data_IF_694643204261
#
_entry.id   IF_694643204261
#
_cell.length_a   1.000
_cell.length_b   1.000
_cell.length_c   1.000
_cell.angle_alpha   90.00
_cell.angle_beta   90.00
_cell.angle_gamma   90.00
#
_symmetry.space_group_name_H-M   'P 1'
#
loop_
_entity.id
_entity.type
_entity.pdbx_description
1 polymer ?
#
# COMPACT_ATOMS: atom_id res chain seq x y z
N UNK A 1 -24.52 -6.08 15.57
CA UNK A 1 -24.13 -6.60 14.49
C UNK A 1 -23.64 -5.77 13.48
N UNK A 2 -22.24 -6.14 12.66
CA UNK A 2 -21.50 -5.53 11.80
C UNK A 2 -22.45 -5.64 10.47
N UNK A 3 -22.76 -4.87 9.95
CA UNK A 3 -23.19 -5.20 8.37
C UNK A 3 -22.32 -5.13 7.41
N UNK A 4 -21.58 -6.37 7.18
CA UNK A 4 -20.98 -6.48 5.76
C UNK A 4 -21.33 -6.03 4.59
N UNK A 5 -20.93 -4.84 3.91
CA UNK A 5 -21.76 -4.82 2.37
C UNK A 5 -20.48 -5.12 1.71
N UNK A 6 -20.56 -5.28 0.21
CA UNK A 6 -19.56 -5.15 -1.10
C UNK A 6 -19.08 -3.43 -1.21
N UNK A 7 -17.81 -3.34 -0.93
CA UNK A 7 -17.22 -1.85 -1.47
C UNK A 7 -16.49 -2.27 -3.36
N UNK A 8 -16.32 -2.95 -3.07
CA UNK A 8 -15.50 -3.17 -4.24
C UNK A 8 -15.12 -4.16 -4.91
N UNK A 9 -14.88 -4.61 -6.42
CA UNK A 9 -14.68 -6.28 -6.81
C UNK A 9 -13.52 -6.09 -7.53
N UNK A 10 -12.56 -6.79 -7.38
CA UNK A 10 -11.24 -6.78 -8.25
C UNK A 10 -11.98 -7.67 -10.21
N UNK A 11 -12.12 -6.83 -10.80
CA UNK A 11 -12.86 -8.09 -12.16
C UNK A 11 -11.54 -8.50 -13.05
N UNK A 12 -10.63 -7.46 -12.98
CA UNK A 12 -8.73 -7.78 -13.94
C UNK A 12 -7.77 -7.84 -13.37
N UNK A 13 -7.08 -8.52 -13.47
CA UNK A 13 -5.88 -8.18 -13.11
C UNK A 13 -4.37 -8.37 -13.86
N UNK A 14 -3.45 -7.98 -14.26
CA UNK A 14 -1.85 -8.34 -14.67
C UNK A 14 -1.04 -7.86 -13.57
N UNK A 15 0.29 -8.82 -13.64
CA UNK A 15 1.43 -8.44 -12.81
C UNK A 15 1.22 -9.35 -11.56
N UNK A 16 0.34 -10.25 -11.61
CA UNK A 16 0.77 -11.16 -10.29
C UNK A 16 0.39 -10.95 -8.83
N UNK A 17 1.05 -10.67 -8.01
CA UNK A 17 0.52 -11.02 -6.43
C UNK A 17 0.38 -9.40 -5.89
N UNK A 18 -0.97 -9.66 -4.74
CA UNK A 18 -0.92 -8.09 -4.02
C UNK A 18 -1.21 -8.26 -2.48
N UNK A 19 -0.89 -7.58 -1.80
CA UNK A 19 -0.76 -7.62 -0.38
C UNK A 19 -2.06 -6.78 0.77
N UNK A 20 -2.20 -7.96 1.15
CA UNK A 20 -3.10 -6.90 2.00
C UNK A 20 -2.84 -6.85 3.95
N UNK A 21 -1.80 -7.60 4.01
CA UNK A 21 -1.08 -7.66 5.71
C UNK A 21 -0.29 -6.78 6.16
N UNK A 22 0.40 -6.35 4.94
CA UNK A 22 1.58 -5.31 5.54
C UNK A 22 0.89 -4.03 5.21
N UNK A 23 1.06 -2.89 6.21
CA UNK A 23 0.35 -2.04 6.27
C UNK A 23 0.90 -0.96 4.87
N UNK A 24 0.81 0.16 4.99
CA UNK A 24 1.62 0.78 3.87
C UNK A 24 2.79 1.80 5.06
N UNK A 25 4.06 2.01 4.56
CA UNK A 25 4.61 2.84 5.01
C UNK A 25 4.47 4.17 5.59
N UNK A 26 4.84 4.39 6.54
CA UNK A 26 5.19 5.68 7.36
C UNK A 26 6.63 6.18 7.71
N UNK A 27 6.39 7.27 7.80
CA UNK A 27 7.92 8.15 8.46
C UNK A 27 7.61 7.02 9.76
N UNK A 28 7.19 6.97 10.73
CA UNK A 28 7.40 6.30 12.07
C UNK A 28 7.83 4.77 11.71
N UNK A 29 7.40 3.94 10.74
CA UNK A 29 7.77 3.36 10.59
C UNK A 29 8.88 2.47 9.44
N UNK A 30 8.84 3.40 8.88
CA UNK A 30 10.54 3.77 8.50
C UNK A 30 11.65 4.19 9.20
N UNK A 31 11.42 5.35 10.22
CA UNK A 31 12.77 5.53 11.44
C UNK A 31 12.58 3.82 12.27
N UNK A 32 11.87 3.23 12.55
CA UNK A 32 11.53 1.86 13.59
C UNK A 32 12.52 0.86 12.95
N UNK A 33 12.60 0.59 11.82
CA UNK A 33 12.80 -0.47 10.47
C UNK A 33 13.93 0.20 10.33
N UNK A 34 14.30 1.25 9.74
CA UNK A 34 15.23 1.73 8.62
C UNK A 34 16.85 2.60 9.73
N UNK A 35 16.29 2.50 10.75
CA UNK A 35 16.77 4.03 11.43
C UNK A 35 16.15 5.66 11.74
N UNK A 36 16.54 6.05 12.74
CA UNK A 36 16.76 7.77 12.89
C UNK A 36 16.86 8.12 12.11
N UNK A 37 17.76 8.39 11.05
CA UNK A 37 17.96 9.02 9.98
C UNK A 37 16.84 9.07 8.81
N UNK A 38 15.93 8.71 9.06
CA UNK A 38 14.80 8.23 7.96
C UNK A 38 13.70 8.86 8.16
N UNK A 39 13.17 9.76 8.88
CA UNK A 39 11.62 10.31 9.19
C UNK A 39 11.64 11.29 8.24
N UNK A 40 12.03 12.67 7.50
CA UNK A 40 12.10 12.81 6.46
C UNK A 40 12.16 12.27 4.74
N UNK A 41 11.85 11.11 5.32
CA UNK A 41 11.95 10.39 3.40
C UNK A 41 9.94 10.61 3.45
N UNK A 42 9.55 10.33 2.27
CA UNK A 42 8.34 10.29 1.95
C UNK A 42 7.94 9.00 2.49
N UNK A 43 7.11 9.06 2.54
CA UNK A 43 6.25 7.64 2.65
C UNK A 43 4.65 7.82 2.44
N UNK A 44 3.78 6.45 2.21
CA UNK A 44 3.07 6.27 2.31
C UNK A 44 1.57 6.60 2.81
N UNK A 45 1.63 6.67 4.05
CA UNK A 45 0.53 7.18 5.16
C UNK A 45 0.69 8.89 5.09
N UNK A 46 1.88 9.71 4.69
CA UNK A 46 1.88 11.23 4.24
C UNK A 46 1.55 11.46 3.71
N UNK A 47 1.26 10.32 2.34
CA UNK A 47 0.61 10.82 1.12
C UNK A 47 -0.89 10.78 1.42
N UNK A 48 -1.11 9.77 1.90
CA UNK A 48 -2.31 9.53 2.18
C UNK A 48 -3.35 10.92 2.93
N UNK A 49 -2.40 11.03 4.01
CA UNK A 49 -3.21 12.47 5.04
C UNK A 49 -2.54 13.52 4.41
N UNK A 50 -1.89 13.56 3.08
CA UNK A 50 -1.90 15.66 2.30
C UNK A 50 -3.71 15.29 1.34
N UNK A 51 -3.38 14.03 0.64
CA UNK A 51 -4.27 13.69 -0.24
C UNK A 51 -5.74 13.66 0.35
N UNK A 52 -6.04 12.79 1.45
CA UNK A 52 -7.49 13.02 2.39
C UNK A 52 -7.49 14.22 2.80
N UNK A 53 -6.45 15.01 3.23
CA UNK A 53 -7.20 16.30 3.61
C UNK A 53 -7.46 17.29 2.89
N UNK A 54 -7.84 17.14 1.66
CA UNK A 54 -8.81 17.85 0.72
C UNK A 54 -10.66 17.76 0.69
N UNK A 55 -10.48 16.49 1.07
CA UNK A 55 -11.78 15.85 1.56
C UNK A 55 -11.96 15.63 3.06
N UNK A 56 -11.47 16.87 3.67
CA UNK A 56 -11.81 16.78 5.36
C UNK A 56 -11.70 15.78 6.17
N UNK A 57 -10.61 14.99 5.72
CA UNK A 57 -10.12 13.46 6.37
C UNK A 57 -9.47 13.73 7.10
N UNK A 58 -8.96 12.77 8.20
CA UNK A 58 -7.51 13.02 8.79
C UNK A 58 -6.59 11.36 9.42
N UNK A 59 -5.33 11.82 9.15
CA UNK A 59 -4.58 10.62 10.20
C UNK A 59 -6.01 9.41 10.09
N UNK A 60 -6.90 9.77 11.71
CA UNK A 60 -7.65 8.71 11.80
C UNK A 60 -9.01 8.33 10.78
N UNK A 61 -8.90 8.53 9.92
CA UNK A 61 -9.36 7.93 8.39
C UNK A 61 -9.13 6.83 7.88
N UNK A 62 -7.58 7.07 7.90
CA UNK A 62 -6.83 5.86 7.38
C UNK A 62 -6.93 4.53 7.95
N UNK A 63 -7.73 3.50 6.77
CA UNK A 63 -7.63 2.45 7.66
C UNK A 63 -6.60 1.10 6.80
N UNK A 64 -6.09 0.02 7.12
CA UNK A 64 -5.63 -1.06 6.39
C UNK A 64 -5.51 -0.48 5.01
N UNK A 65 -5.02 -0.56 3.83
CA UNK A 65 -4.79 -0.54 2.81
C UNK A 65 -4.36 -1.76 2.07
N UNK A 66 -4.88 -2.03 0.20
CA UNK A 66 -4.31 -2.43 -0.38
C UNK A 66 -3.33 -2.54 -1.54
N UNK A 67 -2.53 -3.32 -1.01
CA UNK A 67 -0.85 -3.07 -1.64
C UNK A 67 -0.96 -4.09 -2.87
N UNK A 68 -0.98 -3.05 -3.72
CA UNK A 68 -1.57 -3.84 -5.17
C UNK A 68 0.04 -4.21 -5.41
N UNK A 69 0.58 -4.95 -6.65
CA UNK A 69 1.80 -5.40 -6.83
C UNK A 69 2.89 -5.56 -6.23
N UNK A 70 2.50 -5.63 -4.42
CA UNK A 70 3.47 -5.67 -4.05
C UNK A 70 3.24 -7.36 -3.48
N UNK A 71 4.92 -7.96 -3.27
CA UNK A 71 4.86 -9.13 -3.11
C UNK A 71 5.44 -9.67 -1.71
N UNK A 72 4.61 -10.11 -1.30
CA UNK A 72 4.73 -10.25 0.90
C UNK A 72 4.62 -11.76 1.28
N UNK A 73 5.33 -12.87 0.39
CA UNK A 73 5.30 -14.32 1.01
C UNK A 73 5.86 -14.38 2.03
N UNK A 74 4.65 -14.71 2.68
CA UNK A 74 4.22 -15.80 4.32
C UNK A 74 5.18 -17.54 4.32
N UNK A 75 6.83 -17.09 5.01
CA UNK A 75 7.83 -17.95 5.43
C UNK A 75 7.33 -18.95 6.02
N UNK A 76 7.99 -20.21 5.97
CA UNK A 76 7.54 -21.60 6.96
C UNK A 76 7.59 -21.01 8.07
N UNK A 77 7.82 -20.34 8.91
CA UNK A 77 7.85 -19.85 10.21
C UNK A 77 6.53 -19.10 10.48
N UNK A 78 6.09 -18.78 9.49
CA UNK A 78 4.48 -17.20 9.42
C UNK A 78 5.75 -15.71 9.31
N UNK A 79 6.54 -16.07 9.38
CA UNK A 79 7.48 -14.48 8.61
C UNK A 79 7.09 -13.89 7.55
N UNK A 80 6.54 -12.57 7.49
CA UNK A 80 6.51 -11.77 6.81
C UNK A 80 7.72 -11.36 5.67
N UNK A 81 8.27 -12.05 4.38
CA UNK A 81 9.40 -11.37 4.00
C UNK A 81 9.18 -9.82 3.06
N UNK A 82 9.37 -9.33 3.24
CA UNK A 82 9.65 -7.71 1.96
C UNK A 82 10.45 -8.05 1.18
N UNK A 83 9.92 -8.86 -0.35
CA UNK A 83 10.58 -8.82 -1.44
C UNK A 83 11.07 -8.63 -2.73
N UNK A 84 11.57 -8.66 -2.84
CA UNK A 84 11.44 -8.04 -5.19
C UNK A 84 9.90 -7.91 -5.81
N UNK A 85 9.44 -6.68 -6.24
CA UNK A 85 8.07 -6.46 -6.91
C UNK A 85 8.31 -7.90 -7.88
N UNK A 86 7.32 -8.53 -8.54
CA UNK A 86 7.51 -9.78 -9.61
C UNK A 86 6.34 -9.30 -10.46
N UNK A 87 5.60 -7.78 -10.59
CA UNK A 87 5.21 -6.96 -11.15
C UNK A 87 6.35 -6.63 -12.47
N UNK A 88 5.96 -6.87 -13.43
CA UNK A 88 6.38 -5.71 -15.01
C UNK A 88 5.82 -4.75 -15.38
N UNK A 89 6.43 -3.91 -16.06
CA UNK A 89 5.49 -2.82 -16.80
C UNK A 89 4.36 -3.27 -17.43
N UNK A 90 3.62 -2.24 -17.61
CA UNK A 90 2.60 -2.09 -18.04
C UNK A 90 1.24 -3.58 -16.92
N UNK A 91 1.58 -3.95 -16.12
CA UNK A 91 0.24 -4.47 -14.86
C UNK A 91 -0.78 -3.50 -14.79
N UNK A 92 -1.63 -4.36 -14.55
CA UNK A 92 -2.93 -3.28 -14.50
C UNK A 92 -3.96 -4.16 -13.34
N UNK A 93 -4.63 -3.35 -12.31
CA UNK A 93 -5.45 -4.49 -11.51
C UNK A 93 -6.82 -3.35 -12.35
N UNK A 94 -8.46 -3.91 -12.85
CA UNK A 94 -9.53 -3.39 -12.93
C UNK A 94 -10.22 -3.69 -11.92
N UNK A 95 -11.04 -2.64 -10.94
CA UNK A 95 -11.67 -2.40 -9.76
C UNK A 95 -12.91 -1.81 -10.52
N UNK A 96 -14.27 -2.49 -9.91
CA UNK A 96 -15.63 -2.42 -9.87
C UNK A 96 -16.36 -1.76 -9.20
N UNK A 97 -16.66 -0.89 -8.05
CA UNK A 97 -16.77 -0.34 -7.27
C UNK A 97 -18.87 -0.71 -7.32
N UNK A 98 -18.68 -1.03 -5.91
CA UNK A 98 -20.55 -1.44 -5.93
C UNK A 98 -21.23 -0.07 -5.11
N UNK A 99 -20.42 1.21 -5.08
CA UNK A 99 -21.34 1.70 -4.43
C UNK A 99 -20.38 3.20 -4.66
N UNK A 100 -20.61 4.19 -4.18
CA UNK A 100 -19.95 5.63 -4.61
C UNK A 100 -18.57 5.89 -3.45
N UNK A 101 -17.70 5.77 -4.30
CA UNK A 101 -16.05 5.22 -3.60
C UNK A 101 -15.18 6.80 -3.89
N UNK A 102 -14.33 6.89 -2.87
CA UNK A 102 -13.28 7.77 -3.28
C UNK A 102 -11.86 6.85 -3.30
N UNK A 103 -11.34 6.58 -4.24
CA UNK A 103 -9.95 6.14 -4.38
C UNK A 103 -8.94 6.90 -4.22
N UNK A 104 -7.84 6.48 -3.31
CA UNK A 104 -6.69 7.01 -2.99
C UNK A 104 -5.92 6.41 -3.53
N UNK A 105 -4.65 6.47 -3.69
CA UNK A 105 -3.36 5.97 -4.51
C UNK A 105 -2.34 6.59 -4.27
N UNK A 106 -1.35 5.22 -3.61
CA UNK A 106 0.31 6.36 -3.35
C UNK A 106 0.95 5.51 -4.03
N UNK A 107 2.14 6.00 -4.92
CA UNK A 107 3.17 5.13 -5.36
C UNK A 107 4.20 5.21 -4.30
N UNK A 108 4.39 3.66 -3.39
CA UNK A 108 5.00 3.82 -2.84
C UNK A 108 6.52 4.25 -2.73
N UNK A 109 6.89 5.22 -2.32
CA UNK A 109 8.27 6.05 -2.39
C UNK A 109 9.67 5.17 -1.41
N UNK A 110 9.64 4.29 -0.69
CA UNK A 110 10.93 4.06 -0.19
C UNK A 110 11.69 3.01 -0.87
N UNK A 111 12.60 3.89 -0.53
CA UNK A 111 14.11 3.76 -1.38
C UNK A 111 15.06 2.92 -0.47
N UNK A 112 14.14 1.63 0.06
CA UNK A 112 15.53 1.55 1.42
C UNK A 112 14.85 -0.11 1.15
N UNK A 113 14.13 -0.56 0.73
CA UNK A 113 13.81 -1.99 0.90
C UNK A 113 12.98 -2.10 -0.73
N UNK A 114 13.10 -3.27 -0.94
CA UNK A 114 13.30 -4.23 -2.45
C UNK A 114 11.62 -4.39 -3.44
N UNK A 115 10.78 -3.47 -2.56
CA UNK A 115 9.13 -3.76 -3.11
C UNK A 115 8.81 -2.69 -4.52
N UNK A 116 10.09 -1.84 -4.86
CA UNK A 116 10.06 -1.01 -6.16
C UNK A 116 10.95 -1.18 -6.85
N UNK A 117 11.78 -1.90 -6.78
CA UNK A 117 13.12 -2.19 -7.24
C UNK A 117 14.58 -1.23 -6.97
N UNK A 118 14.05 -0.38 -5.67
CA UNK A 118 14.70 0.43 -5.64
C UNK A 118 14.95 1.55 -6.34
N UNK A 119 13.76 1.97 -7.51
CA UNK A 119 13.79 3.24 -8.21
C UNK A 119 12.28 3.66 -8.22
N UNK A 120 11.78 3.87 -7.41
CA UNK A 120 10.11 4.69 -7.05
C UNK A 120 10.28 5.89 -8.27
N UNK A 121 9.15 5.98 -8.88
CA UNK A 121 8.77 6.37 -9.97
C UNK A 121 7.73 7.27 -9.47
#
# INVERSE_FOLDING_TARGET
>A
MWLVREHSTIIAGTGGRHDTRAGCCSCESNAVRLGHPTPDLHACRENFILELGGHGMAKRDIVPNVNFFRNVPTGADDELAGVDGIAAPGGSVGLRAAMDVLCVLSNCPPLNNPCNGFRPS
#
